data_IF_135859160049
#
_entry.id   IF_135859160049
#
_cell.length_a   1.000
_cell.length_b   1.000
_cell.length_c   1.000
_cell.angle_alpha   90.00
_cell.angle_beta   90.00
_cell.angle_gamma   90.00
#
_symmetry.space_group_name_H-M   'P 1'
#
loop_
_entity.id
_entity.type
_entity.pdbx_description
1 polymer ?
#
# COMPACT_ATOMS: atom_id res chain seq x y z
N UNK A 1 -1.92 24.18 -26.82
CA UNK A 1 -1.66 25.23 -26.70
C UNK A 1 -0.23 25.16 -27.42
N UNK A 2 0.18 26.22 -27.45
CA UNK A 2 1.65 26.60 -28.68
C UNK A 2 2.78 25.67 -27.54
N UNK A 3 2.30 25.07 -26.28
CA UNK A 3 3.20 24.25 -25.41
C UNK A 3 2.45 23.19 -25.07
N UNK A 4 2.60 21.82 -25.61
CA UNK A 4 2.10 20.72 -25.56
C UNK A 4 1.86 20.44 -23.54
N UNK A 5 1.10 21.25 -22.89
CA UNK A 5 0.43 20.94 -21.91
C UNK A 5 -1.31 20.37 -22.27
N UNK A 6 -1.92 19.17 -21.91
CA UNK A 6 -2.75 18.96 -21.84
C UNK A 6 -4.05 19.83 -20.53
N UNK A 7 -5.09 20.85 -22.14
CA UNK A 7 -6.13 21.63 -20.76
C UNK A 7 -7.26 20.34 -20.46
N UNK A 8 -7.27 20.34 -19.32
CA UNK A 8 -8.21 19.48 -18.50
C UNK A 8 -9.64 20.15 -18.35
N UNK A 9 -10.94 19.32 -18.78
CA UNK A 9 -12.26 20.12 -18.44
C UNK A 9 -12.11 19.80 -17.26
N UNK A 10 -13.57 20.76 -16.17
CA UNK A 10 -14.35 20.77 -15.17
C UNK A 10 -14.25 18.99 -14.99
N UNK A 11 -15.19 18.10 -15.98
CA UNK A 11 -15.55 16.41 -15.71
C UNK A 11 -14.33 15.80 -15.55
N UNK A 12 -13.04 16.28 -16.17
CA UNK A 12 -11.94 15.80 -15.94
C UNK A 12 -11.01 16.00 -14.48
N UNK A 13 -11.20 16.87 -14.16
CA UNK A 13 -11.01 17.30 -12.97
C UNK A 13 -11.88 16.86 -11.68
N UNK A 14 -13.03 16.89 -12.08
CA UNK A 14 -13.86 15.91 -11.05
C UNK A 14 -13.72 14.05 -11.22
N UNK A 15 -13.31 13.70 -12.31
CA UNK A 15 -13.03 12.34 -12.41
C UNK A 15 -11.70 11.99 -11.52
N UNK A 16 -11.15 12.65 -11.65
CA UNK A 16 -9.55 13.07 -10.85
C UNK A 16 -9.88 12.78 -9.50
N UNK A 17 -10.32 14.09 -8.61
CA UNK A 17 -11.15 13.75 -7.48
C UNK A 17 -12.05 12.45 -6.96
N UNK A 18 -12.62 12.01 -7.63
CA UNK A 18 -12.95 10.36 -7.65
C UNK A 18 -12.06 9.71 -7.37
N UNK A 19 -11.27 9.78 -8.46
CA UNK A 19 -9.94 8.91 -8.62
C UNK A 19 -9.22 8.82 -7.24
N UNK A 20 -8.88 10.36 -7.00
CA UNK A 20 -7.98 10.30 -6.07
C UNK A 20 -8.98 9.98 -4.50
N UNK A 21 -10.34 10.33 -4.62
CA UNK A 21 -10.80 9.47 -3.23
C UNK A 21 -10.70 8.12 -3.16
N UNK A 22 -11.02 7.46 -4.27
CA UNK A 22 -11.25 6.22 -4.53
C UNK A 22 -10.25 4.72 -3.92
N UNK A 23 -8.85 5.56 -3.98
CA UNK A 23 -7.36 5.09 -3.87
C UNK A 23 -7.37 5.64 -2.36
N UNK A 24 -7.46 6.49 -2.43
CA UNK A 24 -7.18 6.89 -0.66
C UNK A 24 -8.46 6.20 0.59
N UNK A 25 -9.37 6.39 0.69
CA UNK A 25 -10.29 5.90 1.61
C UNK A 25 -10.60 4.49 1.18
N UNK A 26 -10.90 4.20 -0.11
CA UNK A 26 -11.54 2.35 -0.60
C UNK A 26 -10.34 1.73 -0.93
N UNK A 27 -8.92 2.23 -1.24
CA UNK A 27 -7.69 1.62 -1.45
C UNK A 27 -7.69 0.87 -2.51
N UNK A 28 -8.89 1.71 -4.15
CA UNK A 28 -9.05 1.11 -4.99
C UNK A 28 -7.77 0.68 -6.11
N UNK A 29 -7.79 -0.18 -6.80
CA UNK A 29 -6.57 -0.52 -7.55
C UNK A 29 -6.71 0.34 -8.99
N UNK A 30 -6.12 0.87 -9.59
CA UNK A 30 -6.69 2.04 -10.83
C UNK A 30 -7.31 1.02 -11.73
N UNK A 31 -6.80 0.15 -12.30
CA UNK A 31 -7.88 -0.59 -13.05
C UNK A 31 -9.07 -1.15 -12.47
N UNK A 32 -9.49 -0.96 -11.34
CA UNK A 32 -10.60 -1.63 -10.63
C UNK A 32 -11.51 -0.44 -10.63
N UNK A 33 -10.70 0.96 -10.69
CA UNK A 33 -11.30 1.99 -10.52
C UNK A 33 -11.91 2.66 -12.19
N UNK A 34 -11.05 2.17 -12.39
CA UNK A 34 -11.53 2.43 -14.34
C UNK A 34 -12.77 1.61 -14.18
N UNK A 35 -12.51 0.35 -14.09
CA UNK A 35 -14.13 0.20 -14.49
C UNK A 35 -15.28 0.14 -13.62
N UNK A 36 -15.25 0.68 -12.33
CA UNK A 36 -16.16 1.27 -11.68
C UNK A 36 -16.04 2.88 -11.93
N UNK A 37 -15.84 3.68 -12.71
CA UNK A 37 -16.14 4.76 -13.36
C UNK A 37 -16.75 4.98 -14.66
N UNK A 38 -16.42 3.70 -15.11
CA UNK A 38 -17.01 3.52 -16.74
C UNK A 38 -18.31 2.30 -16.37
N UNK A 39 -18.65 1.76 -15.17
CA UNK A 39 -19.99 1.36 -14.82
C UNK A 39 -21.09 2.70 -14.08
N UNK A 40 -20.65 4.05 -14.15
CA UNK A 40 -21.20 4.90 -13.84
C UNK A 40 -21.37 5.08 -12.34
N UNK A 41 -20.59 4.48 -11.20
CA UNK A 41 -20.60 4.38 -9.79
C UNK A 41 -20.27 6.53 -9.58
N UNK A 42 -19.72 6.75 -9.73
CA UNK A 42 -18.76 8.04 -10.38
C UNK A 42 -20.13 9.60 -9.81
N UNK A 43 -21.29 9.11 -10.66
CA UNK A 43 -22.32 10.09 -10.88
C UNK A 43 -23.27 9.91 -9.56
N UNK A 44 -23.19 8.70 -8.91
CA UNK A 44 -23.98 9.00 -7.79
C UNK A 44 -23.51 9.09 -6.50
N UNK A 45 -22.44 9.28 -5.95
CA UNK A 45 -21.77 10.13 -4.45
C UNK A 45 -22.01 11.34 -5.23
N UNK A 46 -22.04 12.01 -6.17
CA UNK A 46 -22.63 13.92 -5.56
C UNK A 46 -24.12 13.80 -4.71
N UNK A 47 -23.80 13.59 -3.34
CA UNK A 47 -24.76 14.77 -2.63
C UNK A 47 -23.90 15.33 -1.94
N UNK A 48 -24.25 16.95 -2.01
CA UNK A 48 -23.24 17.52 -1.20
C UNK A 48 -23.49 17.45 0.44
N UNK A 49 -22.23 16.60 0.84
CA UNK A 49 -22.44 16.95 2.39
C UNK A 49 -21.24 17.74 2.87
N UNK A 50 -20.84 18.50 4.20
CA UNK A 50 -20.58 19.15 4.26
C UNK A 50 -19.05 19.15 4.65
N UNK A 51 -18.22 19.99 4.28
CA UNK A 51 -16.48 19.11 4.55
C UNK A 51 -16.05 18.59 6.12
N UNK A 52 -15.53 17.56 6.11
CA UNK A 52 -15.22 17.39 7.25
C UNK A 52 -13.11 17.71 6.43
N UNK A 53 -12.69 18.36 7.75
CA UNK A 53 -11.46 19.26 7.69
C UNK A 53 -10.13 18.53 7.33
N UNK A 54 -9.11 18.94 6.78
CA UNK A 54 -8.28 18.96 6.42
C UNK A 54 -7.36 17.55 6.85
N UNK A 55 -7.79 16.31 6.74
CA UNK A 55 -6.96 15.45 6.49
C UNK A 55 -5.41 15.51 5.43
N UNK A 56 -4.17 15.55 6.72
CA UNK A 56 -2.96 15.28 5.86
C UNK A 56 -2.97 13.94 5.60
N UNK A 57 -3.77 13.49 4.76
CA UNK A 57 -3.52 11.64 3.85
C UNK A 57 -2.75 12.16 3.04
N UNK A 58 -1.49 11.81 3.53
CA UNK A 58 -0.10 11.71 2.71
C UNK A 58 -0.18 10.23 1.80
N UNK A 59 0.05 10.24 0.09
CA UNK A 59 -0.37 9.55 -0.61
C UNK A 59 0.40 7.97 -0.11
N UNK A 60 -0.72 6.84 0.60
CA UNK A 60 -0.40 5.72 -0.01
C UNK A 60 -0.21 5.05 -1.17
N UNK A 61 -0.35 5.98 -2.18
CA UNK A 61 -0.29 5.80 -3.56
C UNK A 61 1.11 5.12 -4.82
N UNK A 62 2.14 5.07 -4.31
CA UNK A 62 2.84 4.08 -5.10
C UNK A 62 4.02 3.01 -4.57
N UNK A 63 3.58 1.57 -4.79
CA UNK A 63 4.77 0.67 -4.88
C UNK A 63 3.44 -0.95 -4.61
N UNK A 64 3.15 -0.92 -5.63
CA UNK A 64 2.08 -2.47 -5.90
C UNK A 64 3.36 -2.87 -6.98
N UNK A 65 4.66 -3.28 -6.36
CA UNK A 65 5.70 -3.91 -6.99
C UNK A 65 6.32 -3.13 -7.70
N UNK A 66 6.60 -2.00 -8.04
CA UNK A 66 7.45 -1.19 -8.85
C UNK A 66 9.16 -1.91 -8.48
N UNK A 67 9.52 -2.93 -9.32
CA UNK A 67 11.06 -3.11 -9.08
C UNK A 67 11.46 -1.74 -8.44
N UNK A 68 12.06 -2.37 -7.29
CA UNK A 68 13.08 -1.52 -6.37
C UNK A 68 13.80 -0.23 -7.32
N UNK A 69 12.80 0.86 -7.37
CA UNK A 69 13.92 1.81 -7.28
C UNK A 69 14.96 1.97 -6.53
N UNK A 70 16.38 2.18 -6.60
CA UNK A 70 16.78 2.40 -5.13
C UNK A 70 16.85 4.26 -4.33
N UNK A 71 15.38 3.78 -3.89
CA UNK A 71 14.98 4.68 -2.94
C UNK A 71 15.61 5.54 -1.79
N UNK A 72 15.39 6.40 -1.48
CA UNK A 72 15.85 7.14 -0.47
C UNK A 72 16.21 6.27 0.93
N UNK A 73 17.30 5.94 1.48
CA UNK A 73 17.65 5.11 2.14
C UNK A 73 17.88 5.76 3.50
N UNK A 74 17.14 5.18 4.80
CA UNK A 74 16.64 6.14 5.77
C UNK A 74 17.75 5.72 7.04
N UNK A 75 18.41 6.14 7.71
CA UNK A 75 18.93 6.05 8.98
C UNK A 75 17.64 5.81 10.30
N UNK A 76 18.25 4.51 11.15
CA UNK A 76 16.99 5.13 12.55
C UNK A 76 17.00 6.46 12.72
N UNK A 77 17.94 7.27 13.20
CA UNK A 77 17.55 8.81 13.37
C UNK A 77 16.29 9.24 12.29
N UNK A 78 16.42 9.21 11.08
CA UNK A 78 15.68 9.57 10.27
C UNK A 78 14.09 9.08 10.32
N UNK A 79 14.35 7.69 10.06
CA UNK A 79 12.80 6.69 10.58
C UNK A 79 12.05 7.55 11.74
N UNK A 80 12.98 7.57 13.01
CA UNK A 80 12.37 8.19 14.23
C UNK A 80 11.86 9.14 14.18
N UNK A 81 12.58 10.12 13.76
CA UNK A 81 11.78 11.62 13.24
C UNK A 81 10.32 11.85 12.51
N UNK A 82 10.93 10.90 11.18
CA UNK A 82 9.83 11.28 10.32
C UNK A 82 8.51 10.35 10.21
N UNK A 83 8.55 9.20 11.36
CA UNK A 83 7.44 8.08 11.57
C UNK A 83 7.02 8.84 13.15
N UNK A 84 7.86 9.65 14.04
CA UNK A 84 7.27 9.47 15.26
C UNK A 84 7.05 8.49 16.22
N UNK A 85 7.91 7.10 15.69
CA UNK A 85 7.65 5.94 16.29
C UNK A 85 8.83 6.11 17.16
N UNK A 86 8.76 5.43 18.37
CA UNK A 86 9.63 4.90 19.39
C UNK A 86 10.77 4.27 18.93
N UNK A 87 12.10 4.55 19.40
CA UNK A 87 13.14 3.94 18.79
C UNK A 87 13.25 2.36 19.14
N UNK A 88 12.91 2.23 20.32
CA UNK A 88 12.23 0.87 20.84
C UNK A 88 11.41 0.29 20.24
N UNK A 89 10.52 0.61 20.06
CA UNK A 89 9.45 -0.17 18.38
C UNK A 89 10.00 0.08 17.62
N UNK A 90 11.05 0.42 16.62
CA UNK A 90 11.92 0.06 15.67
C UNK A 90 12.54 -1.18 15.98
N UNK A 91 13.42 -0.93 16.85
CA UNK A 91 14.18 -2.35 17.39
C UNK A 91 13.43 -3.24 17.39
N UNK A 92 12.26 -3.30 18.26
CA UNK A 92 10.87 -4.40 18.21
C UNK A 92 10.88 -5.13 16.38
N UNK A 93 10.78 -4.05 16.11
CA UNK A 93 9.97 -4.77 14.74
C UNK A 93 11.61 -5.23 13.86
N UNK A 94 12.40 -5.15 13.63
CA UNK A 94 13.95 -5.75 13.63
C UNK A 94 13.81 -7.16 14.08
N UNK A 95 13.45 -7.22 15.51
CA UNK A 95 14.04 -8.18 16.26
C UNK A 95 12.78 -9.51 15.60
N UNK A 96 11.53 -8.82 15.63
CA UNK A 96 9.87 -9.63 15.30
C UNK A 96 10.84 -9.90 13.60
N UNK A 97 11.70 -9.20 13.05
CA UNK A 97 11.52 -9.52 11.39
C UNK A 97 10.28 -9.14 10.53
N UNK A 98 9.69 -7.79 11.13
CA UNK A 98 8.55 -7.29 10.37
C UNK A 98 9.21 -5.88 9.30
N UNK A 99 10.64 -5.52 9.94
CA UNK A 99 11.44 -5.27 9.13
C UNK A 99 12.99 -5.58 8.69
N UNK A 100 13.85 -5.28 8.44
CA UNK A 100 15.05 -5.78 8.16
C UNK A 100 16.15 -4.93 8.05
N UNK A 101 15.94 -3.74 7.08
CA UNK A 101 16.98 -2.98 6.97
C UNK A 101 18.26 -3.42 6.26
N UNK A 102 19.43 -2.80 5.68
CA UNK A 102 20.47 -3.01 5.24
C UNK A 102 21.38 -2.35 6.08
N UNK A 103 22.68 -3.33 6.11
CA UNK A 103 23.54 -2.61 7.13
C UNK A 103 25.14 -2.62 5.61
N UNK A 104 25.02 -1.15 6.07
CA UNK A 104 25.90 -0.19 4.85
C UNK A 104 26.60 0.53 6.14
N UNK A 105 28.15 0.64 5.95
CA UNK A 105 29.28 1.54 6.63
C UNK A 105 29.16 0.64 8.24
N UNK A 106 28.85 -0.49 8.44
CA UNK A 106 28.40 -0.10 9.87
C UNK A 106 27.04 0.08 10.58
N UNK A 107 25.98 0.83 9.93
CA UNK A 107 24.94 1.31 9.92
C UNK A 107 23.51 0.54 9.51
N UNK A 108 22.72 0.37 10.13
CA UNK A 108 21.54 0.36 9.41
C UNK A 108 20.52 1.12 8.90
N UNK A 109 20.09 0.73 7.54
CA UNK A 109 19.42 2.10 6.98
C UNK A 109 18.41 1.35 6.22
N UNK A 110 17.09 1.75 6.75
CA UNK A 110 15.67 1.23 6.54
C UNK A 110 15.02 2.22 4.81
N UNK A 111 14.42 0.86 3.65
CA UNK A 111 13.81 2.00 2.96
C UNK A 111 12.51 2.38 2.78
N UNK A 112 12.03 3.31 2.24
CA UNK A 112 10.46 3.85 1.89
C UNK A 112 9.80 2.80 2.13
N UNK A 113 9.73 1.56 2.11
CA UNK A 113 8.42 0.70 2.47
C UNK A 113 8.85 0.36 3.80
N UNK A 114 10.10 0.07 4.32
CA UNK A 114 10.35 -0.52 5.94
C UNK A 114 10.08 0.90 6.52
N UNK A 115 10.28 2.18 6.45
CA UNK A 115 9.64 3.38 6.86
C UNK A 115 8.05 3.63 7.32
N UNK A 116 7.24 3.12 6.00
CA UNK A 116 6.23 3.46 6.16
C UNK A 116 5.70 2.53 6.70
N UNK A 117 6.15 0.90 6.79
CA UNK A 117 5.76 0.11 8.00
C UNK A 117 5.87 0.62 9.32
N UNK A 118 6.68 0.93 9.59
CA UNK A 118 6.86 1.84 11.06
C UNK A 118 6.25 2.90 10.96
N UNK A 119 5.37 3.65 10.36
CA UNK A 119 4.63 5.12 10.63
C UNK A 119 3.34 3.81 10.95
N UNK A 120 2.76 2.89 9.80
CA UNK A 120 1.82 1.96 10.29
C UNK A 120 2.05 1.28 12.06
N UNK A 121 2.94 0.82 11.83
CA UNK A 121 3.30 0.23 13.44
C UNK A 121 2.97 1.19 14.67
N UNK A 122 3.63 2.23 14.25
CA UNK A 122 3.12 3.38 15.27
C UNK A 122 2.14 3.84 15.44
N UNK A 123 1.05 4.04 14.50
CA UNK A 123 -0.53 4.37 14.83
C UNK A 123 -1.20 3.12 15.33
N UNK A 124 -0.55 1.97 15.29
CA UNK A 124 -1.21 0.67 16.05
C UNK A 124 -0.73 0.44 17.57
N UNK A 125 0.58 0.88 17.50
CA UNK A 125 1.54 0.53 18.88
C UNK A 125 0.16 1.76 19.92
N UNK A 126 -0.20 3.01 19.96
CA UNK A 126 -1.47 3.84 20.33
C UNK A 126 -2.61 3.05 21.09
N UNK A 127 -3.01 1.51 19.95
CA UNK A 127 -3.80 0.47 20.71
C UNK A 127 -3.57 -0.57 21.30
N UNK A 128 -2.32 -0.02 21.68
CA UNK A 128 -1.45 -1.48 22.71
C UNK A 128 -1.09 -2.83 21.72
N UNK A 129 -1.35 -2.44 20.27
CA UNK A 129 -0.90 -3.35 19.35
C UNK A 129 0.99 -3.29 18.96
N UNK A 130 1.96 -4.39 19.59
CA UNK A 130 3.23 -4.72 19.69
C UNK A 130 3.31 -5.71 19.77
N UNK A 131 4.75 -6.20 19.58
CA UNK A 131 5.54 -7.67 19.60
C UNK A 131 4.91 -8.61 18.94
N UNK A 132 4.13 -9.98 20.12
CA UNK A 132 4.00 -10.99 18.93
C UNK A 132 2.53 -10.45 17.81
N UNK A 133 1.83 -9.74 18.26
CA UNK A 133 0.96 -9.33 17.61
C UNK A 133 1.49 -9.69 15.82
N UNK A 134 2.54 -8.57 15.71
CA UNK A 134 3.04 -7.99 14.97
C UNK A 134 3.55 -9.07 13.75
N UNK A 135 4.12 -10.36 14.79
CA UNK A 135 4.46 -11.82 13.94
C UNK A 135 3.11 -12.17 13.33
N UNK A 136 1.78 -12.21 13.75
CA UNK A 136 0.77 -12.57 12.57
C UNK A 136 -0.02 -11.70 11.66
N UNK A 137 0.74 -10.75 11.69
CA UNK A 137 0.48 -9.46 10.05
C UNK A 137 1.96 -10.23 9.66
N UNK A 138 3.10 -10.35 10.38
CA UNK A 138 4.20 -10.96 8.81
C UNK A 138 3.40 -12.02 8.99
N UNK A 139 3.51 -13.27 9.12
CA UNK A 139 3.22 -14.85 8.67
C UNK A 139 1.82 -14.64 8.27
N UNK A 140 0.91 -13.55 8.00
CA UNK A 140 -0.07 -13.10 7.04
C UNK A 140 0.47 -13.01 6.04
N UNK A 141 1.35 -12.03 6.26
CA UNK A 141 1.60 -11.46 4.42
C UNK A 141 2.67 -12.42 3.61
N UNK A 142 3.67 -13.45 4.68
CA UNK A 142 4.67 -14.24 4.38
C UNK A 142 3.79 -15.17 3.46
N UNK A 143 2.27 -16.01 3.60
CA UNK A 143 1.86 -16.96 3.48
C UNK A 143 0.97 -16.36 2.21
N UNK A 144 0.84 -15.07 1.79
CA UNK A 144 0.23 -14.78 0.91
C UNK A 144 0.83 -14.81 -0.19
N UNK A 145 2.18 -14.04 0.04
CA UNK A 145 3.41 -13.95 -0.90
C UNK A 145 3.20 -15.13 -1.64
N UNK A 146 3.65 -16.19 -0.57
CA UNK A 146 3.76 -17.90 -1.21
C UNK A 146 2.95 -17.99 -1.92
N UNK A 147 1.69 -17.64 -1.80
CA UNK A 147 0.45 -18.24 -2.42
C UNK A 147 0.84 -17.61 -3.69
N UNK A 148 0.99 -16.46 -3.58
CA UNK A 148 0.80 -15.68 -5.02
C UNK A 148 2.07 -16.19 -6.22
N UNK A 149 2.90 -16.20 -5.47
CA UNK A 149 4.49 -17.35 -5.90
C UNK A 149 4.51 -18.57 -6.73
N UNK A 150 3.16 -19.56 -5.86
CA UNK A 150 3.06 -20.59 -6.14
C UNK A 150 2.37 -20.82 -7.28
N UNK A 151 1.78 -19.85 -7.53
CA UNK A 151 0.36 -19.85 -8.87
C UNK A 151 1.53 -18.90 -10.28
N UNK A 152 2.42 -18.21 -9.75
CA UNK A 152 3.06 -17.63 -11.08
C UNK A 152 4.54 -18.33 -11.25
N UNK A 153 5.30 -19.19 -10.35
CA UNK A 153 6.15 -19.44 -9.89
C UNK A 153 6.28 -20.27 -11.83
N UNK A 154 6.05 -20.78 -11.99
CA UNK A 154 6.53 -21.41 -13.70
C UNK A 154 6.77 -20.02 -14.80
N UNK A 155 5.83 -19.69 -14.75
CA UNK A 155 5.85 -18.52 -15.15
C UNK A 155 6.90 -17.23 -15.41
N UNK A 156 7.06 -16.82 -13.51
CA UNK A 156 8.12 -16.56 -13.40
C UNK A 156 9.48 -16.86 -13.30
N UNK A 157 9.67 -17.95 -13.57
CA UNK A 157 11.31 -18.63 -14.13
C UNK A 157 11.61 -19.04 -15.30
N UNK A 158 10.57 -18.99 -16.09
CA UNK A 158 10.88 -18.55 -17.65
C UNK A 158 11.74 -17.93 -18.58
N UNK A 159 12.65 -18.41 -19.24
CA UNK A 159 13.50 -17.68 -19.96
C UNK A 159 13.18 -17.22 -21.06
N UNK A 160 12.03 -16.98 -22.01
CA UNK A 160 11.59 -16.22 -22.47
C UNK A 160 10.84 -14.80 -21.40
N UNK A 161 11.69 -13.50 -22.25
CA UNK A 161 11.14 -12.16 -21.44
C UNK A 161 9.76 -11.64 -21.31
N UNK A 162 9.16 -12.09 -22.27
CA UNK A 162 7.69 -11.63 -22.51
C UNK A 162 6.86 -12.51 -21.39
N UNK A 163 6.67 -13.58 -21.45
CA UNK A 163 6.00 -14.55 -20.31
C UNK A 163 6.73 -13.96 -19.10
N UNK A 164 8.00 -14.09 -18.98
CA UNK A 164 8.33 -13.35 -17.72
C UNK A 164 7.41 -11.76 -16.94
N UNK A 165 7.61 -11.07 -18.15
CA UNK A 165 6.76 -9.35 -17.95
C UNK A 165 5.18 -10.01 -17.49
N UNK A 166 4.63 -10.46 -18.41
CA UNK A 166 3.47 -10.85 -18.39
C UNK A 166 3.18 -11.53 -17.06
N UNK A 167 3.89 -12.66 -16.03
CA UNK A 167 3.67 -13.06 -15.02
C UNK A 167 3.93 -11.98 -13.58
N UNK A 168 4.89 -10.87 -14.06
CA UNK A 168 4.96 -9.83 -13.34
C UNK A 168 4.12 -8.76 -13.10
N UNK A 169 3.70 -8.24 -14.26
CA UNK A 169 2.22 -8.01 -14.38
C UNK A 169 0.61 -7.92 -13.64
N UNK A 170 1.01 -10.06 -14.12
CA UNK A 170 -0.41 -10.87 -13.54
C UNK A 170 -0.30 -10.52 -11.75
N UNK A 171 1.19 -11.06 -11.07
CA UNK A 171 1.35 -10.57 -10.01
C UNK A 171 1.26 -9.06 -9.26
N UNK A 172 0.99 -8.38 -9.61
CA UNK A 172 0.75 -7.18 -9.03
C UNK A 172 -1.02 -6.85 -9.00
N UNK A 173 -1.65 -7.46 -10.23
CA UNK A 173 -3.10 -7.42 -10.39
C UNK A 173 -3.62 -8.76 -9.26
N UNK A 174 -2.75 -9.98 -8.98
CA UNK A 174 -3.04 -10.82 -7.96
C UNK A 174 -3.22 -10.31 -6.65
N UNK A 175 -1.93 -9.60 -6.54
CA UNK A 175 -1.73 -8.83 -4.90
C UNK A 175 -2.79 -7.82 -4.83
N UNK A 176 -3.17 -6.82 -6.11
CA UNK A 176 -4.36 -5.88 -6.06
C UNK A 176 -5.67 -6.63 -5.17
N UNK A 177 -5.76 -8.15 -6.06
CA UNK A 177 -7.22 -8.47 -5.86
C UNK A 177 -7.57 -9.09 -4.30
N UNK A 178 -6.51 -9.96 -4.21
CA UNK A 178 -6.11 -10.51 -2.56
C UNK A 178 -6.38 -9.18 -1.82
N UNK A 179 -5.70 -8.09 -1.73
CA UNK A 179 -5.73 -7.34 -0.95
C UNK A 179 -7.13 -6.49 -0.28
N UNK A 180 -7.31 -6.35 -1.76
CA UNK A 180 -9.38 -5.86 -1.89
C UNK A 180 -9.99 -7.21 -1.10
N UNK A 181 -9.99 -8.46 -1.20
CA UNK A 181 -10.95 -9.67 -0.70
C UNK A 181 -10.39 -9.57 0.47
N UNK A 182 -9.05 -9.49 1.41
CA UNK A 182 -8.84 -9.41 2.31
C UNK A 182 -9.62 -8.39 3.15
N UNK A 183 -9.56 -7.16 3.11
CA UNK A 183 -9.84 -5.62 3.25
C UNK A 183 -11.89 -6.50 3.44
N UNK A 184 -12.39 -6.55 2.52
CA UNK A 184 -14.18 -7.17 2.59
C UNK A 184 -14.49 -8.36 3.77
N UNK A 185 -13.23 -9.09 3.81
CA UNK A 185 -13.28 -10.37 4.96
C UNK A 185 -13.28 -9.48 6.14
N UNK A 186 -11.95 -8.83 6.15
CA UNK A 186 -12.04 -7.96 7.64
C UNK A 186 -13.37 -7.19 7.71
N UNK A 187 -14.15 -6.50 7.06
CA UNK A 187 -15.35 -5.50 7.10
C UNK A 187 -15.94 -6.11 7.57
N UNK A 188 -16.21 -8.02 6.98
CA UNK A 188 -17.42 -8.43 7.20
C UNK A 188 -17.43 -9.01 8.72
N UNK A 189 -15.83 -9.32 9.22
CA UNK A 189 -16.45 -10.13 10.29
C UNK A 189 -15.97 -8.91 11.60
N UNK A 190 -15.39 -7.81 11.28
CA UNK A 190 -15.70 -6.80 12.04
C UNK A 190 -17.17 -6.18 12.18
N UNK A 191 -17.89 -6.22 11.25
CA UNK A 191 -19.33 -6.17 11.15
C UNK A 191 -20.05 -7.24 12.52
N UNK A 192 -19.48 -7.85 12.54
CA UNK A 192 -20.02 -9.24 13.72
C UNK A 192 -19.86 -9.03 14.66
N UNK A 193 -18.79 -8.10 15.32
CA UNK A 193 -18.17 -7.77 16.90
C UNK A 193 -19.04 -6.37 17.07
N UNK A 194 -19.52 -5.39 16.50
CA UNK A 194 -19.69 -4.27 15.92
C UNK A 194 -21.46 -4.24 16.41
N UNK A 195 -22.50 -5.53 16.25
CA UNK A 195 -23.81 -5.75 16.45
C UNK A 195 -23.36 -6.83 17.46
#
# INVERSE_FOLDING_TARGET
TQGGYRLYTQSDVQRLRTILRLQRDEFLPLRVIRQELAGGRAERDVAPGPPAGPSDGRPLRRTLVSTRDPGALYSLEDVVEETGADAGLVRELVDFGVIKGEMRAGARYFDETEREIVRAVSELARYGVGGRNLRVFRSSADREAQLLQSILAPALRSRNPERRREAIEALENLASVTTYLKHLLLIRDLRKIAT
#
